data_IF_295443130781
#
_entry.id   IF_295443130781
#
_cell.length_a   1.000
_cell.length_b   1.000
_cell.length_c   1.000
_cell.angle_alpha   90.00
_cell.angle_beta   90.00
_cell.angle_gamma   90.00
#
_symmetry.space_group_name_H-M   'P 1'
#
loop_
_entity.id
_entity.type
_entity.pdbx_description
1 polymer ?
#
# COMPACT_ATOMS: atom_id res chain seq x y z
N UNK A 1 5.68 -5.24 27.16
CA UNK A 1 4.03 -5.13 26.36
C UNK A 1 4.35 -4.15 25.30
N UNK A 2 3.99 -4.36 24.36
CA UNK A 2 4.39 -3.81 23.15
C UNK A 2 2.90 -2.53 23.23
N UNK A 3 2.57 -1.54 22.90
CA UNK A 3 1.49 -0.60 22.82
C UNK A 3 0.87 -1.18 21.73
N UNK A 4 -0.40 -1.40 22.04
CA UNK A 4 -1.75 -1.39 21.01
C UNK A 4 -0.91 -0.51 19.76
N UNK A 5 -0.86 -1.02 18.43
CA UNK A 5 -0.85 -0.05 17.46
C UNK A 5 -2.03 0.04 17.07
N UNK A 6 -2.81 1.18 17.53
CA UNK A 6 -4.08 1.63 17.18
C UNK A 6 -4.52 1.52 15.87
N UNK A 7 -5.42 0.98 16.24
CA UNK A 7 -6.05 0.51 15.37
C UNK A 7 -6.94 1.49 14.23
N UNK A 8 -6.22 2.86 13.86
CA UNK A 8 -6.39 3.70 12.93
C UNK A 8 -6.96 2.91 12.03
N UNK A 9 -8.45 3.62 11.47
CA UNK A 9 -8.98 2.90 10.13
C UNK A 9 -8.16 2.92 9.42
N UNK A 10 -8.45 1.30 8.56
CA UNK A 10 -6.87 1.11 7.35
C UNK A 10 -7.09 2.23 6.05
N UNK A 11 -6.37 3.56 6.29
CA UNK A 11 -6.09 4.21 5.18
C UNK A 11 -6.07 3.59 3.85
N UNK A 12 -6.52 3.38 2.86
CA UNK A 12 -6.66 2.92 1.97
C UNK A 12 -5.86 3.96 0.85
N UNK A 13 -4.70 3.65 0.35
CA UNK A 13 -4.39 4.73 -0.79
C UNK A 13 -4.09 3.93 -1.93
N UNK A 14 -4.58 4.98 -3.10
CA UNK A 14 -4.69 4.49 -4.39
C UNK A 14 -2.84 4.20 -5.07
N UNK A 15 -2.53 3.48 -6.35
CA UNK A 15 -1.08 3.45 -6.67
C UNK A 15 -0.58 4.40 -6.92
N UNK A 16 -0.95 5.87 -7.07
CA UNK A 16 -0.17 7.05 -7.24
C UNK A 16 0.38 7.59 -5.77
N UNK A 17 -0.64 7.45 -5.04
CA UNK A 17 -0.78 8.02 -2.86
C UNK A 17 0.39 7.02 -2.81
N UNK A 18 0.26 6.12 -2.97
CA UNK A 18 1.04 4.38 -2.17
C UNK A 18 2.69 5.43 -2.77
N UNK A 19 2.83 5.40 -4.27
CA UNK A 19 3.86 5.60 -4.45
C UNK A 19 4.40 7.09 -3.94
N UNK A 20 3.92 8.03 -3.87
CA UNK A 20 4.35 9.35 -3.18
C UNK A 20 4.56 8.71 -1.65
N UNK A 21 3.73 7.94 -0.91
CA UNK A 21 4.19 7.79 0.22
C UNK A 21 5.61 6.91 0.60
N UNK A 22 5.57 5.88 -0.64
CA UNK A 22 7.23 5.58 -0.65
C UNK A 22 8.58 6.15 -1.40
N UNK A 23 8.00 7.36 -1.46
CA UNK A 23 8.81 8.40 -2.50
C UNK A 23 9.36 7.37 -3.83
N UNK A 24 8.31 6.39 -4.08
CA UNK A 24 8.50 5.64 -5.58
C UNK A 24 7.87 6.03 -6.52
N UNK A 25 8.12 5.73 -8.12
CA UNK A 25 7.40 6.26 -9.12
C UNK A 25 5.72 5.12 -9.57
N UNK A 26 5.56 5.52 -9.41
CA UNK A 26 3.93 4.60 -9.81
C UNK A 26 4.00 3.21 -10.60
N UNK A 27 4.70 3.17 -11.39
CA UNK A 27 5.34 2.49 -12.40
C UNK A 27 6.32 1.73 -11.66
N UNK A 28 6.99 1.82 -10.23
CA UNK A 28 7.67 0.73 -9.65
C UNK A 28 6.62 -0.17 -8.90
N UNK A 29 5.40 0.97 -8.26
CA UNK A 29 4.00 -0.07 -7.75
C UNK A 29 3.77 -1.30 -8.60
N UNK A 30 3.50 -1.06 -9.65
CA UNK A 30 3.02 -1.57 -10.50
C UNK A 30 4.21 -2.93 -11.57
N UNK A 31 5.21 -2.76 -11.03
CA UNK A 31 6.21 -3.25 -11.12
C UNK A 31 6.30 -4.56 -9.88
N UNK A 32 6.16 -3.87 -8.97
CA UNK A 32 5.69 -4.82 -7.58
C UNK A 32 4.86 -5.84 -7.83
N UNK A 33 3.58 -5.35 -8.03
CA UNK A 33 2.74 -6.03 -8.03
C UNK A 33 2.61 -7.57 -9.34
N UNK A 34 3.52 -7.14 -10.35
CA UNK A 34 3.66 -8.15 -11.50
C UNK A 34 4.84 -9.45 -11.05
N UNK A 35 5.71 -8.54 -10.10
CA UNK A 35 6.91 -9.71 -9.67
C UNK A 35 6.76 -10.09 -8.41
N UNK A 36 5.67 -9.46 -8.02
CA UNK A 36 5.06 -9.92 -6.30
C UNK A 36 5.79 -9.89 -4.96
N UNK A 37 6.73 -8.50 -5.36
CA UNK A 37 8.33 -8.16 -4.25
C UNK A 37 7.91 -7.48 -3.95
N UNK A 38 6.52 -6.79 -3.55
CA UNK A 38 5.85 -5.47 -2.54
C UNK A 38 4.89 -5.57 -2.12
N UNK A 39 4.27 -4.56 -1.87
CA UNK A 39 3.40 -4.31 -0.78
C UNK A 39 1.80 -4.62 -1.44
N UNK A 40 1.63 -5.45 -0.49
CA UNK A 40 -0.16 -6.54 -0.78
C UNK A 40 -1.20 -5.38 -0.81
N UNK A 41 -1.78 -5.32 -2.14
CA UNK A 41 -2.68 -4.31 -3.00
C UNK A 41 -3.96 -5.13 -2.80
N UNK A 42 -5.24 -4.25 -2.85
CA UNK A 42 -6.65 -4.76 -2.09
C UNK A 42 -7.12 -4.09 -3.76
N UNK A 43 -8.20 -5.31 -4.16
CA UNK A 43 -9.10 -4.80 -5.29
C UNK A 43 -10.21 -4.48 -4.94
N UNK A 44 -10.82 -3.51 -4.74
CA UNK A 44 -11.89 -2.68 -4.65
C UNK A 44 -12.87 -2.33 -5.83
N UNK A 45 -12.97 -3.58 -5.98
CA UNK A 45 -13.90 -3.57 -7.36
C UNK A 45 -13.40 -3.29 -8.30
N UNK A 46 -13.32 -2.21 -9.41
CA UNK A 46 -12.43 -1.80 -10.11
C UNK A 46 -11.24 -1.29 -9.86
N UNK A 47 -10.93 -1.16 -8.33
CA UNK A 47 -9.60 -0.30 -7.90
C UNK A 47 -8.69 -0.69 -7.42
N UNK A 48 -7.85 -0.35 -7.46
CA UNK A 48 -6.58 -1.20 -6.79
C UNK A 48 -5.99 -0.21 -5.56
N UNK A 49 -5.83 -0.44 -3.78
CA UNK A 49 -6.07 0.21 -3.32
C UNK A 49 -4.75 -0.60 -2.55
N UNK A 50 -4.04 -0.04 -1.96
CA UNK A 50 -2.88 -0.44 -0.86
C UNK A 50 -3.21 -0.20 0.28
N UNK A 51 -2.78 -0.90 1.28
CA UNK A 51 -3.32 -0.20 2.98
C UNK A 51 -2.10 0.33 3.17
N UNK A 52 -1.76 1.69 4.22
CA UNK A 52 -0.87 2.49 4.30
C UNK A 52 0.18 1.12 5.94
N UNK A 53 -0.31 0.48 6.55
CA UNK A 53 0.16 -0.25 7.09
C UNK A 53 1.25 -1.16 6.45
N UNK A 54 0.56 -1.33 5.53
CA UNK A 54 1.29 -2.74 4.39
C UNK A 54 2.46 -1.35 3.06
N UNK A 55 2.23 -0.63 3.17
CA UNK A 55 3.28 0.62 2.84
C UNK A 55 4.66 1.09 3.80
N UNK A 56 4.30 0.50 4.98
CA UNK A 56 5.25 0.73 6.40
C UNK A 56 6.00 0.06 6.72
N UNK A 57 5.77 -1.08 5.89
CA UNK A 57 6.63 -2.42 6.52
C UNK A 57 7.84 -2.78 5.74
#
# INVERSE_FOLDING_TARGET
MRPDLAVLPPRYLRTKEAAAFLSLSPRTLEKHRTYGTGPAYKKLGGRVVYSVDDLQH
#
